data_IF_102621795649
#
_entry.id   IF_102621795649
#
_cell.length_a   1.000
_cell.length_b   1.000
_cell.length_c   1.000
_cell.angle_alpha   90.00
_cell.angle_beta   90.00
_cell.angle_gamma   90.00
#
_symmetry.space_group_name_H-M   'P 1'
#
loop_
_entity.id
_entity.type
_entity.pdbx_description
1 polymer ?
#
# COMPACT_ATOMS: atom_id res chain seq x y z
N UNK A 1 -20.34 -9.10 -68.11
CA UNK A 1 -19.47 -8.35 -67.71
C UNK A 1 -20.14 -7.68 -66.33
N UNK A 2 -19.64 -8.50 -64.87
CA UNK A 2 -20.57 -7.92 -63.80
C UNK A 2 -20.34 -6.42 -63.27
N UNK A 3 -20.54 -5.59 -62.71
CA UNK A 3 -20.44 -4.62 -61.71
C UNK A 3 -19.94 -4.62 -60.53
N UNK A 4 -19.01 -3.77 -59.90
CA UNK A 4 -18.57 -4.11 -58.60
C UNK A 4 -19.74 -2.91 -57.61
N UNK A 5 -19.96 -3.64 -56.67
CA UNK A 5 -20.72 -3.30 -55.42
C UNK A 5 -20.17 -2.80 -54.49
N UNK A 6 -19.81 -1.29 -54.61
CA UNK A 6 -19.26 -0.46 -53.43
C UNK A 6 -19.97 -0.80 -52.22
N UNK A 7 -19.22 -1.42 -50.66
CA UNK A 7 -19.12 -1.15 -49.64
C UNK A 7 -19.13 0.27 -49.25
N UNK A 8 -19.72 0.81 -48.66
CA UNK A 8 -19.66 1.60 -47.82
C UNK A 8 -18.96 1.35 -46.21
N UNK A 9 -17.90 1.57 -45.41
CA UNK A 9 -17.34 1.54 -44.63
C UNK A 9 -17.74 2.56 -43.48
N UNK A 10 -19.16 2.13 -42.80
CA UNK A 10 -19.23 3.47 -41.59
C UNK A 10 -18.22 3.71 -40.41
N UNK A 11 -17.31 4.74 -40.65
CA UNK A 11 -16.72 5.06 -40.05
C UNK A 11 -17.36 5.28 -38.11
N UNK A 12 -17.11 3.82 -37.28
CA UNK A 12 -17.14 3.88 -35.83
C UNK A 12 -16.32 5.29 -35.10
N UNK A 13 -16.57 6.27 -35.24
CA UNK A 13 -15.66 7.44 -33.98
C UNK A 13 -15.37 6.90 -32.85
N UNK A 14 -14.22 6.49 -32.34
CA UNK A 14 -14.03 6.16 -31.12
C UNK A 14 -13.83 7.24 -30.22
N UNK A 15 -14.68 7.81 -29.41
CA UNK A 15 -14.48 8.34 -28.49
C UNK A 15 -13.88 8.44 -27.68
N UNK A 16 -12.48 8.75 -27.88
CA UNK A 16 -11.18 8.82 -27.07
C UNK A 16 -11.79 9.96 -25.62
N UNK A 17 -12.21 9.51 -24.42
CA UNK A 17 -12.27 10.01 -23.46
C UNK A 17 -11.27 10.23 -22.60
N UNK A 18 -10.70 11.24 -22.66
CA UNK A 18 -9.61 11.99 -22.35
C UNK A 18 -9.18 11.25 -20.88
N UNK A 19 -8.01 10.13 -21.14
CA UNK A 19 -7.37 9.77 -19.90
C UNK A 19 -6.62 11.63 -19.27
N UNK A 20 -6.93 11.56 -17.88
CA UNK A 20 -6.42 12.61 -17.33
C UNK A 20 -4.75 12.14 -17.14
N UNK A 21 -4.11 13.01 -17.35
CA UNK A 21 -3.06 13.06 -17.36
C UNK A 21 -2.37 12.61 -15.59
N UNK A 22 -2.31 11.07 -15.83
CA UNK A 22 -1.59 10.09 -15.34
C UNK A 22 0.00 10.32 -15.26
N UNK A 23 0.50 11.35 -14.34
CA UNK A 23 1.81 11.91 -13.65
C UNK A 23 2.10 10.47 -14.26
N UNK A 24 3.29 10.20 -14.76
CA UNK A 24 3.64 9.05 -15.37
C UNK A 24 4.58 8.49 -14.34
N UNK A 25 4.52 7.68 -13.24
CA UNK A 25 4.93 7.01 -11.82
C UNK A 25 6.69 6.43 -12.68
N UNK A 26 6.84 7.13 -11.63
CA UNK A 26 8.36 6.69 -12.68
C UNK A 26 8.34 5.14 -12.17
N UNK A 27 8.44 4.49 -12.62
CA UNK A 27 8.70 2.54 -12.48
C UNK A 27 9.99 2.11 -11.55
N UNK A 28 9.34 1.64 -10.44
CA UNK A 28 9.99 1.23 -9.46
C UNK A 28 11.56 0.37 -9.74
N UNK A 29 12.67 0.63 -9.67
CA UNK A 29 13.75 -0.08 -9.86
C UNK A 29 14.23 -0.94 -8.54
N UNK A 30 14.51 -2.01 -8.78
CA UNK A 30 15.01 -2.75 -7.29
C UNK A 30 16.22 -2.50 -7.55
N UNK A 31 16.90 -2.09 -5.97
CA UNK A 31 18.03 -2.04 -5.95
C UNK A 31 19.08 -2.86 -5.36
N UNK A 32 18.22 -4.12 -4.63
CA UNK A 32 19.11 -4.99 -3.99
C UNK A 32 18.52 -6.16 -4.62
N UNK A 33 19.07 -7.21 -4.25
CA UNK A 33 18.18 -9.11 -4.21
C UNK A 33 16.78 -8.80 -3.38
N UNK A 34 16.17 -9.23 -4.04
CA UNK A 34 14.36 -9.65 -3.67
C UNK A 34 15.01 -10.86 -2.45
N UNK A 35 14.87 -10.43 -1.07
CA UNK A 35 15.05 -11.54 -0.25
C UNK A 35 13.62 -12.32 0.51
N UNK A 36 13.46 -13.38 0.49
CA UNK A 36 12.11 -14.17 1.17
C UNK A 36 12.50 -15.46 1.72
N UNK A 37 12.19 -15.07 3.15
CA UNK A 37 12.45 -16.65 3.89
C UNK A 37 10.76 -17.06 3.93
N UNK A 38 10.62 -18.43 3.96
CA UNK A 38 9.63 -19.47 4.16
C UNK A 38 9.56 -19.59 5.04
N UNK A 39 8.74 -19.54 6.17
CA UNK A 39 8.03 -20.16 7.31
C UNK A 39 7.18 -21.73 6.77
N UNK A 40 7.85 -23.03 6.98
CA UNK A 40 6.94 -24.23 7.14
C UNK A 40 7.30 -25.17 8.01
N UNK A 41 5.67 -25.47 8.44
CA UNK A 41 5.39 -26.46 9.83
C UNK A 41 4.93 -25.45 11.66
N UNK A 42 4.44 -26.34 12.29
CA UNK A 42 4.15 -25.92 13.32
C UNK A 42 4.99 -25.31 14.55
N UNK A 43 6.30 -24.89 14.52
CA UNK A 43 7.36 -24.69 14.94
C UNK A 43 7.58 -22.71 14.78
N UNK A 44 7.31 -22.30 15.84
CA UNK A 44 7.71 -20.70 15.59
C UNK A 44 8.88 -20.60 15.31
N UNK A 45 9.31 -20.45 14.41
CA UNK A 45 10.55 -19.93 13.41
C UNK A 45 10.93 -18.46 13.61
N UNK A 46 9.91 -17.55 13.44
CA UNK A 46 10.37 -16.35 13.58
C UNK A 46 9.02 -15.54 14.96
N UNK A 47 9.53 -14.82 15.52
CA UNK A 47 8.67 -13.98 16.73
C UNK A 47 8.32 -12.59 16.31
N UNK A 48 8.21 -12.58 14.69
CA UNK A 48 7.64 -11.16 14.22
C UNK A 48 8.12 -10.07 14.45
N UNK A 49 9.26 -9.82 15.32
CA UNK A 49 10.40 -9.02 14.96
C UNK A 49 11.16 -8.57 13.88
N UNK A 50 10.63 -7.35 13.20
CA UNK A 50 11.53 -6.42 11.96
C UNK A 50 12.22 -5.19 12.08
N UNK A 51 13.19 -4.85 11.88
CA UNK A 51 13.93 -3.93 11.88
C UNK A 51 14.31 -3.35 10.82
N UNK A 52 14.60 -1.85 9.97
CA UNK A 52 15.58 -1.47 9.09
C UNK A 52 16.02 -0.22 9.32
N UNK A 53 17.49 -0.55 10.21
CA UNK A 53 18.58 0.63 10.39
C UNK A 53 18.16 1.40 12.13
N UNK A 54 17.89 2.33 11.91
CA UNK A 54 17.13 3.53 13.05
C UNK A 54 16.18 4.29 12.36
N UNK A 55 15.62 3.74 11.25
CA UNK A 55 14.62 4.30 10.56
C UNK A 55 13.20 3.83 11.33
N UNK A 56 12.96 2.59 11.59
CA UNK A 56 11.20 2.13 11.89
C UNK A 56 12.36 0.44 12.13
N UNK A 57 11.59 0.00 13.17
CA UNK A 57 11.06 -1.13 13.79
C UNK A 57 9.63 -0.98 13.93
N UNK A 58 9.48 -2.54 13.99
CA UNK A 58 7.58 -3.29 14.46
C UNK A 58 8.24 -4.86 14.95
N UNK A 59 6.45 -5.24 15.38
CA UNK A 59 6.51 -6.75 15.23
C UNK A 59 5.34 -6.74 14.68
N UNK A 60 5.65 -7.55 13.58
CA UNK A 60 4.64 -7.99 12.37
C UNK A 60 3.43 -8.95 13.88
N UNK A 61 1.75 -8.65 13.84
CA UNK A 61 1.04 -9.51 14.41
C UNK A 61 0.97 -10.75 13.90
N UNK A 62 0.43 -11.72 14.73
CA UNK A 62 0.50 -13.05 14.40
C UNK A 62 1.19 -13.98 13.63
N UNK A 63 2.65 -13.81 14.34
CA UNK A 63 4.20 -14.34 13.65
C UNK A 63 3.99 -15.88 13.31
N UNK A 64 2.86 -16.58 13.83
CA UNK A 64 2.58 -18.44 14.07
C UNK A 64 1.69 -18.17 13.09
N UNK A 65 1.16 -17.24 12.66
CA UNK A 65 0.79 -17.61 10.95
C UNK A 65 1.42 -16.66 9.59
N UNK A 66 2.58 -16.53 10.11
CA UNK A 66 3.13 -15.75 8.98
C UNK A 66 3.83 -17.33 8.06
N UNK A 67 3.25 -16.86 6.74
CA UNK A 67 4.08 -18.01 5.83
C UNK A 67 5.39 -18.08 4.71
N UNK A 68 5.42 -16.54 4.82
CA UNK A 68 6.65 -15.83 4.27
C UNK A 68 6.74 -14.21 4.78
N UNK A 69 8.21 -14.17 5.06
CA UNK A 69 8.57 -12.29 5.47
C UNK A 69 10.00 -12.16 4.00
N UNK A 70 9.20 -11.26 2.97
CA UNK A 70 10.23 -10.51 1.86
C UNK A 70 10.20 -9.31 2.02
N UNK A 71 12.04 -9.14 1.60
CA UNK A 71 12.60 -7.80 1.78
C UNK A 71 13.37 -7.12 0.56
N UNK A 72 13.09 -5.90 0.20
CA UNK A 72 13.92 -5.36 -0.82
C UNK A 72 14.24 -3.69 -0.55
N UNK A 73 14.90 -3.48 -1.29
CA UNK A 73 15.19 -2.06 -1.25
C UNK A 73 15.24 -1.82 -3.26
N UNK A 74 14.38 -0.41 -3.37
CA UNK A 74 14.01 0.15 -4.23
C UNK A 74 14.82 1.43 -4.68
N UNK A 75 15.24 1.82 -5.67
CA UNK A 75 15.43 3.33 -6.20
C UNK A 75 16.79 3.73 -5.73
N UNK A 76 17.73 3.27 -6.12
CA UNK A 76 19.15 3.51 -5.63
C UNK A 76 19.24 3.20 -4.04
N UNK A 77 18.86 2.18 -3.21
CA UNK A 77 18.30 1.95 -1.82
C UNK A 77 17.94 3.28 -1.07
N UNK A 78 17.02 3.87 -1.85
CA UNK A 78 16.28 4.96 -1.01
C UNK A 78 14.94 4.86 -0.28
N UNK A 79 14.07 3.44 -1.06
CA UNK A 79 12.81 3.12 -0.64
C UNK A 79 13.31 1.37 -0.25
N UNK A 80 12.99 1.40 1.39
CA UNK A 80 13.00 0.30 1.90
C UNK A 80 11.11 -0.56 1.64
N UNK A 81 11.20 -1.62 1.29
CA UNK A 81 10.52 -2.37 1.26
C UNK A 81 10.57 -4.02 2.33
N UNK A 82 9.31 -4.20 3.07
CA UNK A 82 9.30 -5.35 3.83
C UNK A 82 7.69 -5.79 3.89
N UNK A 83 7.18 -7.30 3.29
CA UNK A 83 6.55 -7.67 3.38
C UNK A 83 6.00 -9.12 3.76
N UNK A 84 5.11 -9.65 4.96
CA UNK A 84 4.70 -10.65 5.67
C UNK A 84 3.23 -11.04 4.95
N UNK A 85 3.64 -12.07 4.52
CA UNK A 85 2.49 -13.01 3.86
C UNK A 85 1.89 -14.07 5.33
N UNK A 86 0.62 -13.97 4.41
CA UNK A 86 -0.08 -15.26 6.17
C UNK A 86 -1.07 -16.25 4.67
N UNK A 87 -1.25 -17.24 5.36
CA UNK A 87 -2.27 -18.29 5.08
C UNK A 87 -3.81 -17.59 4.51
N UNK A 88 -4.25 -16.54 5.55
CA UNK A 88 -5.60 -16.57 4.46
C UNK A 88 -5.66 -15.66 3.87
N UNK A 89 -4.19 -15.67 2.70
CA UNK A 89 -4.42 -14.42 1.43
C UNK A 89 -4.51 -12.97 2.05
N UNK A 90 -3.65 -12.63 3.40
CA UNK A 90 -3.74 -11.31 4.03
C UNK A 90 -2.02 -10.99 3.47
N UNK A 91 -1.35 -9.99 3.21
CA UNK A 91 -0.39 -9.62 3.20
C UNK A 91 -0.41 -8.28 3.98
N UNK A 92 0.71 -7.97 5.31
CA UNK A 92 1.44 -6.91 5.30
C UNK A 92 2.76 -6.73 5.45
N UNK A 93 2.23 -5.47 5.10
CA UNK A 93 3.73 -4.42 4.28
C UNK A 93 4.12 -3.34 5.07
N UNK A 94 5.23 -3.00 5.39
CA UNK A 94 6.28 -2.21 5.58
C UNK A 94 6.79 -1.22 4.97
N UNK A 95 6.74 -0.18 4.52
CA UNK A 95 7.71 0.45 3.77
C UNK A 95 8.50 1.88 4.41
N UNK A 96 9.42 2.22 3.94
CA UNK A 96 10.00 3.26 4.54
C UNK A 96 10.85 4.01 3.12
N UNK A 97 10.75 5.93 3.67
CA UNK A 97 11.60 6.61 2.47
C UNK A 97 11.51 8.04 2.73
N UNK A 98 12.76 8.45 2.41
CA UNK A 98 13.04 10.07 3.33
C UNK A 98 12.35 10.71 2.25
N UNK A 99 12.07 11.78 3.21
CA UNK A 99 11.30 12.99 2.88
C UNK A 99 12.24 13.92 2.04
N UNK A 100 11.67 14.45 1.11
CA UNK A 100 12.60 15.49 0.39
C UNK A 100 13.09 16.49 0.77
N UNK A 101 14.38 17.00 0.58
CA UNK A 101 15.02 17.77 1.01
C UNK A 101 14.53 19.26 0.96
N UNK A 102 14.57 20.37 2.31
CA UNK A 102 14.23 21.18 2.80
C UNK A 102 12.24 21.30 3.53
N UNK A 103 12.17 19.80 3.58
CA UNK A 103 10.42 20.08 3.65
C UNK A 103 10.47 19.31 5.59
N UNK A 104 9.87 20.21 5.97
CA UNK A 104 9.33 19.66 7.64
C UNK A 104 8.69 18.16 7.11
N UNK A 105 8.56 17.20 8.54
CA UNK A 105 7.70 16.50 8.82
C UNK A 105 6.34 16.84 8.20
N UNK A 106 5.47 17.80 9.31
CA UNK A 106 4.62 18.41 9.36
C UNK A 106 3.86 19.24 7.89
N UNK A 107 4.96 19.58 6.96
CA UNK A 107 4.74 20.13 5.80
C UNK A 107 4.53 18.74 4.53
N UNK A 108 5.12 17.58 4.88
CA UNK A 108 5.17 16.46 4.20
C UNK A 108 3.71 15.95 4.19
N UNK A 109 3.60 15.34 6.16
CA UNK A 109 2.10 15.07 6.29
C UNK A 109 1.39 15.82 5.75
N UNK A 110 1.01 17.02 5.41
CA UNK A 110 -0.35 17.83 4.85
C UNK A 110 0.37 17.52 3.31
N UNK A 111 1.50 17.28 2.97
CA UNK A 111 1.49 16.76 1.51
C UNK A 111 0.85 15.59 1.14
N UNK A 112 0.98 14.41 1.61
CA UNK A 112 0.41 12.94 1.57
C UNK A 112 -0.95 13.25 2.03
N UNK A 113 -1.67 14.10 2.53
CA UNK A 113 -2.57 14.33 2.87
C UNK A 113 -4.04 14.95 1.84
N UNK A 114 -2.99 16.03 1.08
CA UNK A 114 -3.44 16.35 -0.26
C UNK A 114 -3.56 15.40 -1.30
N UNK A 115 -2.26 14.68 -1.79
CA UNK A 115 -2.34 13.52 -2.79
C UNK A 115 -3.39 12.37 -2.30
N UNK A 116 -3.31 11.90 -1.28
CA UNK A 116 -4.63 11.19 -1.29
C UNK A 116 -5.93 11.59 -1.10
N UNK A 117 -5.67 13.07 -1.26
CA UNK A 117 -7.72 13.39 -0.83
C UNK A 117 -7.97 13.38 -2.40
N UNK A 118 -7.30 13.78 -3.56
CA UNK A 118 -7.08 13.76 -4.52
C UNK A 118 -7.58 12.82 -5.39
N UNK A 119 -7.24 11.28 -4.52
CA UNK A 119 -7.70 10.38 -5.28
C UNK A 119 -8.72 10.03 -4.95
N UNK A 120 -9.24 10.14 -3.57
CA UNK A 120 -10.90 10.47 -2.70
C UNK A 120 -11.67 10.88 -3.23
N UNK A 121 -11.36 12.65 -3.95
CA UNK A 121 -12.13 13.05 -4.09
C UNK A 121 -12.38 12.43 -6.03
N UNK A 122 -11.68 12.00 -6.97
CA UNK A 122 -11.86 11.57 -8.24
C UNK A 122 -12.19 9.74 -8.54
N UNK A 123 -12.18 9.27 -6.89
CA UNK A 123 -12.59 7.86 -7.03
C UNK A 123 -13.60 7.59 -5.33
N UNK A 124 -14.20 8.29 -5.31
CA UNK A 124 -14.94 8.21 -3.32
C UNK A 124 -15.46 6.93 -3.62
N UNK A 125 -15.91 5.66 -4.06
CA UNK A 125 -16.21 4.58 -4.47
C UNK A 125 -15.17 3.82 -3.86
N UNK A 126 -13.68 4.02 -4.35
CA UNK A 126 -12.62 2.93 -4.17
C UNK A 126 -11.84 3.48 -2.79
N UNK A 127 -11.83 4.57 -2.60
CA UNK A 127 -10.66 5.75 -1.81
C UNK A 127 -11.83 6.02 -0.40
N UNK A 128 -11.17 5.92 1.08
CA UNK A 128 -11.62 6.62 2.08
C UNK A 128 -10.05 6.99 3.15
N UNK A 129 -10.38 8.13 3.16
CA UNK A 129 -8.86 8.80 3.96
C UNK A 129 -9.47 9.69 5.12
N UNK A 130 -9.18 8.78 6.68
CA UNK A 130 -8.93 10.30 7.55
C UNK A 130 -7.79 10.18 8.34
N UNK A 131 -7.81 11.22 8.87
CA UNK A 131 -6.38 11.25 9.90
C UNK A 131 -6.81 11.29 10.49
N UNK A 132 -5.59 10.57 11.90
CA UNK A 132 -5.87 10.27 13.18
C UNK A 132 -4.53 10.57 13.97
N UNK A 133 -4.62 11.79 15.16
CA UNK A 133 -3.18 11.29 15.98
C UNK A 133 -2.70 10.06 16.06
N UNK A 134 -1.25 10.30 16.46
CA UNK A 134 -0.09 8.94 16.58
C UNK A 134 0.55 9.06 17.64
N UNK A 135 1.47 8.36 18.25
CA UNK A 135 2.59 9.02 18.85
C UNK A 135 3.73 8.90 17.82
N UNK A 136 4.10 9.25 16.54
CA UNK A 136 4.94 9.68 15.92
C UNK A 136 4.51 11.01 15.40
N UNK A 137 3.08 11.62 15.46
CA UNK A 137 2.53 13.27 15.09
C UNK A 137 0.99 12.61 14.26
N UNK A 138 0.84 13.68 13.60
CA UNK A 138 -0.25 13.71 12.44
C UNK A 138 -0.29 12.46 11.77
N UNK A 139 -1.37 11.67 11.59
CA UNK A 139 -0.60 10.19 10.78
C UNK A 139 -2.12 9.80 9.56
N UNK A 140 -1.98 9.24 9.09
CA UNK A 140 -3.45 8.70 7.82
C UNK A 140 -3.88 7.94 7.85
N UNK A 141 -5.08 7.44 8.10
CA UNK A 141 -5.64 6.05 7.57
C UNK A 141 -6.36 6.25 5.85
N UNK A 142 -6.08 4.74 5.24
CA UNK A 142 -6.02 5.44 3.75
C UNK A 142 -6.75 3.98 3.49
N UNK A 143 -8.59 3.76 3.16
CA UNK A 143 -8.56 2.45 2.91
C UNK A 143 -9.04 2.63 1.66
N UNK A 144 -8.52 1.27 0.76
CA UNK A 144 -8.92 1.17 -0.47
C UNK A 144 -9.91 -0.56 -1.01
N UNK A 145 -10.90 0.05 -2.17
CA UNK A 145 -11.52 -1.21 -2.36
C UNK A 145 -10.74 -2.03 -3.18
N UNK A 146 -10.75 -3.12 -3.60
CA UNK A 146 -10.23 -3.99 -4.88
C UNK A 146 -9.01 -3.29 -5.42
N UNK A 147 -8.27 -3.46 -4.19
CA UNK A 147 -6.58 -2.99 -4.01
C UNK A 147 -5.97 -4.21 -4.70
N UNK A 148 -4.81 -4.42 -5.38
CA UNK A 148 -4.06 -5.20 -6.55
C UNK A 148 -2.54 -4.92 -6.19
N UNK A 149 -1.82 -5.87 -5.46
CA UNK A 149 -0.31 -6.06 -5.49
C UNK A 149 0.67 -5.41 -6.38
N UNK A 150 -0.48 -5.30 -7.38
CA UNK A 150 0.93 -5.02 -8.30
C UNK A 150 1.61 -5.96 -9.02
N UNK A 151 2.56 -5.56 -10.02
CA UNK A 151 3.93 -6.21 -10.63
C UNK A 151 4.98 -5.47 -9.79
N UNK A 152 6.42 -6.49 -9.89
CA UNK A 152 7.25 -6.00 -9.25
C UNK A 152 7.79 -4.12 -9.59
N UNK A 153 7.66 -3.69 -10.52
CA UNK A 153 7.90 -2.54 -11.62
C UNK A 153 7.39 -1.29 -10.68
N UNK A 154 5.85 -1.57 -10.13
CA UNK A 154 4.67 -1.03 -9.82
C UNK A 154 4.44 -1.75 -8.37
N UNK A 155 5.50 -1.98 -6.97
CA UNK A 155 5.14 -2.97 -6.21
C UNK A 155 4.18 -1.98 -5.08
N UNK A 156 3.28 -2.68 -5.18
CA UNK A 156 1.89 -2.52 -3.16
C UNK A 156 3.34 -1.89 -2.06
N UNK A 157 2.97 -1.16 -1.33
CA UNK A 157 2.20 -0.34 -1.27
C UNK A 157 2.30 1.30 -2.52
N UNK A 158 3.59 1.24 -2.93
CA UNK A 158 4.26 2.42 -3.02
C UNK A 158 3.33 2.88 -4.54
N UNK A 159 2.80 1.80 -5.26
CA UNK A 159 1.86 2.04 -6.38
C UNK A 159 0.17 1.46 -5.95
N UNK A 160 -0.71 1.68 -5.83
CA UNK A 160 -2.19 1.56 -5.25
C UNK A 160 -2.87 1.34 -6.75
N UNK A 161 -2.60 0.26 -7.10
CA UNK A 161 -3.93 -0.40 -8.27
C UNK A 161 -5.21 -0.68 -7.99
N UNK A 162 -6.53 -0.33 -8.36
CA UNK A 162 -7.57 -0.71 -8.09
C UNK A 162 -8.05 -1.73 -9.48
N UNK A 163 -8.81 -2.71 -9.10
CA UNK A 163 -9.26 -3.24 -9.94
C UNK A 163 -11.10 -2.73 -10.14
N UNK A 164 -11.20 -2.25 -11.34
CA UNK A 164 -12.75 -1.83 -11.51
C UNK A 164 -13.65 -3.08 -11.92
N UNK A 165 -14.96 -2.88 -10.72
CA UNK A 165 -15.98 -3.86 -10.20
C UNK A 165 -17.31 -3.14 -10.57
N UNK A 166 -18.05 -3.64 -11.63
CA UNK A 166 -18.99 -3.06 -11.80
C UNK A 166 -20.22 -3.76 -11.06
N UNK A 167 -20.10 -5.11 -10.71
CA UNK A 167 -20.54 -5.53 -9.72
C UNK A 167 -21.01 -5.14 -7.87
N UNK A 168 -20.06 -4.33 -7.53
CA UNK A 168 -20.01 -3.36 -6.55
C UNK A 168 -19.37 -4.32 -5.44
N UNK A 169 -19.04 -5.85 -5.67
CA UNK A 169 -18.36 -6.42 -4.07
C UNK A 169 -17.09 -6.43 -4.39
N UNK A 170 -16.62 -6.56 -2.99
CA UNK A 170 -15.02 -6.69 -2.29
C UNK A 170 -14.27 -7.88 -2.64
N UNK A 171 -13.91 -8.05 -3.25
CA UNK A 171 -12.82 -8.82 -4.02
C UNK A 171 -11.43 -8.94 -3.35
N UNK A 172 -10.87 -7.53 -2.69
CA UNK A 172 -9.95 -7.22 -2.40
C UNK A 172 -9.97 -6.06 -1.22
N UNK A 173 -9.17 -5.79 -0.51
CA UNK A 173 -9.18 -4.74 0.16
C UNK A 173 -7.80 -4.02 1.08
N UNK A 174 -7.46 -3.08 0.59
CA UNK A 174 -6.19 -2.50 1.45
C UNK A 174 -6.65 -1.90 2.36
N UNK A 175 -5.92 -1.40 4.09
CA UNK A 175 -5.77 -0.44 4.83
C UNK A 175 -4.50 -0.10 4.92
N UNK A 176 -4.32 1.00 5.16
CA UNK A 176 -3.08 1.95 5.31
C UNK A 176 -2.75 2.63 6.20
N UNK A 177 -1.88 2.88 7.11
CA UNK A 177 -1.43 3.94 8.21
C UNK A 177 -0.50 4.54 7.83
N UNK A 178 -0.34 5.91 7.29
CA UNK A 178 0.62 6.79 6.82
C UNK A 178 1.33 7.47 8.17
N UNK A 179 2.84 7.74 8.03
CA UNK A 179 3.47 8.28 9.31
C UNK A 179 4.51 9.20 8.34
N UNK A 180 4.71 9.76 9.35
CA UNK A 180 6.22 10.95 9.26
C UNK A 180 6.67 11.12 10.42
N UNK A 181 8.01 10.83 10.63
CA UNK A 181 8.88 10.64 11.71
C UNK A 181 10.10 11.31 11.15
N UNK A 182 10.61 12.19 12.18
CA UNK A 182 11.51 12.94 11.41
C UNK A 182 12.08 13.29 10.13
N UNK A 183 13.19 12.42 9.35
CA UNK A 183 13.29 12.57 7.91
C UNK A 183 12.51 10.63 7.31
N UNK A 184 12.09 10.92 7.82
CA UNK A 184 11.16 9.35 6.83
C UNK A 184 9.55 9.52 6.76
N UNK A 185 9.62 8.85 5.83
CA UNK A 185 7.67 8.25 5.72
C UNK A 185 7.97 6.95 5.61
N UNK A 186 6.72 6.53 6.82
CA UNK A 186 6.99 5.17 7.11
C UNK A 186 5.48 4.80 6.39
N UNK A 187 4.79 3.79 5.73
CA UNK A 187 3.61 3.06 5.39
C UNK A 187 3.44 1.95 5.88
N UNK A 188 3.05 1.35 6.95
CA UNK A 188 2.33 0.28 7.42
C UNK A 188 0.96 -0.36 6.64
N UNK A 189 0.74 -1.20 5.31
CA UNK A 189 -0.28 -1.32 4.97
C UNK A 189 -1.08 -2.77 4.76
N UNK A 190 -2.17 -3.18 4.97
CA UNK A 190 -2.58 -4.52 5.09
C UNK A 190 -3.17 -4.52 3.92
N UNK A 191 -2.95 -5.92 3.29
CA UNK A 191 -3.65 -6.42 1.71
C UNK A 191 -4.69 -7.77 1.88
N UNK A 192 -5.78 -7.80 1.89
CA UNK A 192 -6.54 -8.90 1.85
C UNK A 192 -7.01 -9.64 0.80
N UNK A 193 -7.08 -10.23 -0.16
CA UNK A 193 -7.98 -10.83 -0.83
C UNK A 193 -8.66 -11.88 0.12
N UNK A 194 -10.10 -11.55 -1.11
CA UNK A 194 -11.69 -12.25 -0.59
C UNK A 194 -11.40 -13.51 -1.58
N UNK A 195 -11.27 -15.02 -0.97
CA UNK A 195 -11.80 -15.90 -2.32
C UNK A 195 -13.12 -16.09 -2.47
N UNK A 196 -14.42 -15.77 -2.09
CA UNK A 196 -15.67 -15.34 -2.21
C UNK A 196 -15.50 -13.84 -2.16
N UNK A 197 -15.73 -12.89 -2.99
CA UNK A 197 -15.70 -11.88 -3.16
C UNK A 197 -17.18 -11.03 -1.64
N UNK A 198 -16.62 -10.17 -1.08
CA UNK A 198 -17.25 -9.69 -0.03
C UNK A 198 -18.52 -8.56 -0.65
N UNK A 199 -19.81 -8.80 0.11
CA UNK A 199 -21.05 -7.70 -0.30
C UNK A 199 -21.22 -6.93 0.64
N UNK A 200 -22.06 -5.87 0.14
CA UNK A 200 -22.11 -4.35 0.73
C UNK A 200 -22.48 -4.85 2.65
N UNK A 201 -23.34 -5.94 3.00
CA UNK A 201 -23.62 -6.16 4.23
C UNK A 201 -22.39 -6.59 5.16
N UNK A 202 -21.69 -7.15 4.38
CA UNK A 202 -19.89 -8.06 4.91
C UNK A 202 -19.02 -7.01 4.92
N UNK A 203 -19.15 -5.74 4.14
CA UNK A 203 -17.90 -4.97 3.72
C UNK A 203 -17.32 -4.34 5.09
N UNK A 204 -18.42 -3.66 5.60
CA UNK A 204 -17.73 -3.10 6.97
C UNK A 204 -17.36 -3.64 8.22
N UNK A 205 -17.64 -5.05 8.51
CA UNK A 205 -16.76 -6.08 9.37
C UNK A 205 -15.10 -6.64 8.41
N UNK A 206 -15.52 -6.69 7.15
CA UNK A 206 -13.94 -7.04 6.77
C UNK A 206 -13.00 -5.98 6.64
N UNK A 207 -13.40 -4.32 6.42
CA UNK A 207 -12.81 -3.33 7.41
C UNK A 207 -12.70 -3.07 7.86
N UNK A 208 -12.83 -3.44 9.61
CA UNK A 208 -12.46 -3.65 10.49
C UNK A 208 -11.97 -4.71 10.90
N UNK A 209 -12.24 -5.81 10.41
CA UNK A 209 -11.04 -6.69 10.72
C UNK A 209 -9.62 -6.60 9.82
N UNK A 210 -9.19 -6.11 8.88
CA UNK A 210 -8.18 -5.58 8.08
C UNK A 210 -7.45 -4.09 9.00
N UNK A 211 -8.03 -3.35 9.51
CA UNK A 211 -8.05 -2.31 10.06
C UNK A 211 -7.17 -2.53 11.54
N UNK A 212 -8.56 -3.29 12.17
CA UNK A 212 -7.47 -3.86 13.42
C UNK A 212 -6.26 -4.67 13.39
N UNK A 213 -5.58 -5.62 12.44
CA UNK A 213 -4.66 -5.97 12.23
C UNK A 213 -3.65 -5.14 11.52
N UNK A 214 -3.89 -4.19 10.61
CA UNK A 214 -3.02 -2.94 10.45
C UNK A 214 -2.57 -1.85 11.58
N UNK A 215 -3.54 -1.71 12.27
CA UNK A 215 -3.50 -0.94 13.71
C UNK A 215 -2.96 -1.49 14.63
N UNK A 216 -2.86 -2.45 14.76
CA UNK A 216 -1.81 -3.80 16.03
C UNK A 216 -0.36 -3.71 15.11
N UNK A 217 0.16 -3.32 13.98
CA UNK A 217 1.18 -2.97 13.05
C UNK A 217 2.10 -1.82 13.88
N UNK A 218 0.74 -0.75 13.05
CA UNK A 218 0.97 0.27 13.56
C UNK A 218 1.40 1.02 14.78
N UNK A 219 0.46 0.38 15.86
CA UNK A 219 0.80 0.51 17.34
C UNK A 219 2.11 0.55 17.39
N UNK A 220 2.46 -1.22 16.97
CA UNK A 220 3.87 -1.75 17.71
C UNK A 220 4.68 -0.92 17.07
N UNK A 221 4.86 -0.22 15.86
CA UNK A 221 5.09 0.44 15.07
C UNK A 221 6.09 1.85 15.56
N UNK A 222 4.69 2.73 15.93
CA UNK A 222 4.42 3.36 16.73
C UNK A 222 5.72 3.50 18.19
N UNK A 223 5.81 2.38 19.01
CA UNK A 223 5.77 2.22 20.47
C UNK A 223 7.14 2.39 20.20
N UNK A 224 7.81 1.28 19.24
CA UNK A 224 9.24 1.31 19.20
C UNK A 224 10.21 2.03 18.66
N UNK A 225 9.19 2.79 17.12
CA UNK A 225 10.06 3.44 16.65
C UNK A 225 10.45 4.94 17.34
N UNK A 226 9.01 5.07 17.93
CA UNK A 226 9.58 6.82 18.79
C UNK A 226 10.61 6.41 20.17
N UNK A 227 11.58 5.44 20.17
CA UNK A 227 12.23 5.62 20.59
C UNK A 227 13.94 5.24 20.25
N UNK A 228 13.57 5.16 19.11
CA UNK A 228 14.89 5.14 18.07
C UNK A 228 15.39 6.48 18.36
N UNK A 229 16.99 6.78 17.92
CA UNK A 229 17.06 7.96 17.62
C UNK A 229 16.65 8.10 16.42
N UNK A 230 16.65 10.13 16.27
CA UNK A 230 16.43 11.06 15.39
C UNK A 230 17.84 10.56 14.46
N UNK A 231 17.86 10.47 13.04
CA UNK A 231 18.52 11.32 12.25
C UNK A 231 18.67 12.68 12.19
N UNK A 232 19.48 13.08 12.74
CA UNK A 232 19.84 14.87 12.01
C UNK A 232 20.89 15.35 11.21
N UNK A 233 20.41 15.48 10.18
CA UNK A 233 20.90 15.90 9.18
C UNK A 233 21.39 17.08 9.61
N UNK A 234 23.32 17.63 9.93
CA UNK A 234 23.53 18.63 9.59
C UNK A 234 23.65 19.29 8.87
#
# INVERSE_FOLDING_TARGET
>A
MKAPKFFTFAFVAIVALGTPAVSAQQSFQLSSKFLEARFSGKQQVWDGQHHFGNVLCLKFPRANDAEALAEAMYNNNTLYFSRTAYNDMTALYVVASTIPAGRSAEVEIGNLAAQNQKNVDAYPEYFKLTQVPSLLGSSLVLTVRNSLEGPKELPFPFARSVANRPDGQLASLSVHRLFVHGQNRIEVAGLRYFKVPVNSEQEAEAVSALSALVEEAAESLQSCTAKLPLEITK
#
